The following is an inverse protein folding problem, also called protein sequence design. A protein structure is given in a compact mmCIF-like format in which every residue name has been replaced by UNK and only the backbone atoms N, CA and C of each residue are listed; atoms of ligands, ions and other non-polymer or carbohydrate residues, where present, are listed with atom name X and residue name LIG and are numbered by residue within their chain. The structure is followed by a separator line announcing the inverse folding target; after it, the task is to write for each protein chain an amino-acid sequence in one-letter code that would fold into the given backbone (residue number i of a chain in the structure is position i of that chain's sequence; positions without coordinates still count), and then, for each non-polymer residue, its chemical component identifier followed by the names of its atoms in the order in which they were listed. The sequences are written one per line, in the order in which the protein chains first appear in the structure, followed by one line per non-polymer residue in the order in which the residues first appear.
data_IF_457486137395
#
_entry.id   IF_457486137395
#
_cell.length_a   1.000
_cell.length_b   1.000
_cell.length_c   1.000
_cell.angle_alpha   90.00
_cell.angle_beta   90.00
_cell.angle_gamma   90.00
#
_symmetry.space_group_name_H-M   'P 1'
#
loop_
_entity.id
_entity.type
_entity.pdbx_description
1 polymer ?
#
# COMPACT_ATOMS: atom_id res chain seq x y z
N UNK A 1 4.92 12.97 -2.50
CA UNK A 1 3.45 12.35 -2.69
C UNK A 1 3.30 11.01 -2.56
N UNK A 2 2.97 11.04 -1.32
CA UNK A 2 2.91 9.89 -0.30
C UNK A 2 1.00 8.94 -0.21
N UNK A 3 1.03 7.86 -0.15
CA UNK A 3 -0.35 7.46 0.19
C UNK A 3 -0.23 7.20 1.41
N UNK A 4 -0.94 8.08 2.36
CA UNK A 4 -0.95 7.85 3.82
C UNK A 4 -2.10 6.54 4.65
N UNK A 5 -2.03 5.80 5.41
CA UNK A 5 -2.38 4.58 5.69
C UNK A 5 -4.08 4.41 6.11
N UNK A 6 -5.18 3.26 6.10
CA UNK A 6 -5.85 3.01 7.03
C UNK A 6 -6.28 1.74 6.89
N UNK A 7 -6.10 0.69 7.19
CA UNK A 7 -6.78 -0.78 7.04
C UNK A 7 -7.85 -1.26 8.03
N UNK A 8 -8.76 -2.18 7.35
CA UNK A 8 -9.29 -3.33 8.63
C UNK A 8 -10.25 -3.73 7.85
N UNK A 9 -10.75 -5.34 7.68
CA UNK A 9 -10.80 -6.53 9.15
C UNK A 9 -10.65 -7.72 8.96
N UNK A 10 -9.70 -7.92 9.54
CA UNK A 10 -9.29 -9.27 10.74
C UNK A 10 -8.37 -9.47 11.31
N UNK A 11 -8.45 -8.80 12.42
CA UNK A 11 -7.32 -9.13 13.37
C UNK A 11 -5.79 -8.79 13.36
N UNK A 12 -5.14 -8.89 11.88
CA UNK A 12 -3.86 -8.27 11.89
C UNK A 12 -4.02 -7.48 10.82
N UNK A 13 -3.68 -5.98 11.48
CA UNK A 13 -3.33 -4.94 10.44
C UNK A 13 -1.82 -4.76 10.17
N UNK A 14 -1.40 -4.40 8.96
CA UNK A 14 -0.47 -4.13 8.53
C UNK A 14 -0.46 -2.91 7.88
N UNK A 15 0.88 -2.11 8.23
CA UNK A 15 0.77 -1.08 7.57
C UNK A 15 1.33 -0.60 6.59
N UNK A 16 1.14 0.00 5.55
CA UNK A 16 2.09 0.40 4.65
C UNK A 16 2.37 2.06 4.15
N UNK A 17 3.12 2.50 3.38
CA UNK A 17 3.85 3.73 3.28
C UNK A 17 3.85 3.44 1.86
N UNK A 18 3.73 3.83 0.81
CA UNK A 18 4.39 3.88 -0.74
C UNK A 18 4.54 5.44 -1.33
N UNK A 19 6.08 5.42 -1.18
CA UNK A 19 6.15 6.69 -2.49
C UNK A 19 6.48 6.53 -3.56
N UNK A 20 5.59 7.12 -4.29
CA UNK A 20 5.39 7.15 -5.51
C UNK A 20 7.02 7.32 -6.95
N UNK A 21 8.40 7.34 -5.95
CA UNK A 21 9.44 7.21 -6.29
C UNK A 21 9.78 6.17 -6.69
N UNK A 22 8.93 5.24 -6.20
CA UNK A 22 9.08 3.43 -6.09
C UNK A 22 9.62 2.56 -5.17
N UNK A 23 9.28 3.04 -3.85
CA UNK A 23 9.69 2.48 -2.48
C UNK A 23 8.02 2.45 -1.85
N UNK A 24 7.80 1.19 -1.56
CA UNK A 24 7.02 0.91 -0.46
C UNK A 24 7.74 0.53 0.74
N UNK A 25 7.55 1.01 1.86
CA UNK A 25 7.60 0.78 3.23
C UNK A 25 6.18 -0.23 3.91
N UNK A 26 6.74 -1.27 4.26
CA UNK A 26 6.36 -1.97 4.90
C UNK A 26 6.32 -2.19 6.10
N UNK A 27 5.04 -2.35 7.22
CA UNK A 27 5.66 -2.52 8.70
C UNK A 27 5.74 -4.62 8.94
N UNK A 28 6.37 -4.91 9.96
CA UNK A 28 6.50 -6.31 10.12
C UNK A 28 5.08 -7.42 9.99
N UNK A 29 4.26 -6.62 10.06
CA UNK A 29 2.72 -6.95 10.44
C UNK A 29 2.79 -7.54 8.97
N UNK A 30 2.44 -6.70 7.85
CA UNK A 30 2.66 -7.05 6.57
C UNK A 30 3.51 -7.99 5.69
N UNK A 31 4.32 -8.13 6.36
CA UNK A 31 5.38 -9.19 6.12
C UNK A 31 4.57 -10.65 6.32
N UNK A 32 4.30 -10.80 7.58
CA UNK A 32 3.43 -12.27 7.80
C UNK A 32 2.23 -12.24 7.39
N UNK A 33 1.47 -11.61 6.84
CA UNK A 33 0.32 -11.22 6.22
C UNK A 33 0.83 -11.79 5.00
N UNK A 34 1.40 -11.19 3.97
CA UNK A 34 2.15 -11.63 2.76
C UNK A 34 2.77 -12.70 3.00
N UNK A 35 3.55 -13.50 3.97
CA UNK A 35 3.84 -14.41 4.10
C UNK A 35 5.51 -14.49 3.49
N UNK A 36 5.96 -13.25 3.58
CA UNK A 36 7.99 -12.59 3.50
C UNK A 36 8.47 -12.37 5.03
N UNK A 37 8.18 -12.97 5.64
CA UNK A 37 8.73 -13.55 7.01
C UNK A 37 10.33 -13.92 6.76
N UNK A 38 11.10 -12.98 6.71
CA UNK A 38 12.42 -13.20 6.43
C UNK A 38 13.55 -12.39 5.13
N UNK A 39 11.93 -11.88 4.46
CA UNK A 39 12.50 -10.90 3.69
C UNK A 39 13.48 -9.69 3.96
N UNK A 40 14.41 -9.28 4.40
CA UNK A 40 15.03 -8.07 4.34
C UNK A 40 15.61 -7.53 3.06
N UNK A 41 14.50 -6.99 2.71
CA UNK A 41 14.73 -5.89 2.05
C UNK A 41 13.27 -5.03 1.06
N UNK A 42 14.31 -3.93 0.34
CA UNK A 42 13.31 -2.93 -0.10
C UNK A 42 11.74 -3.77 -1.13
N UNK A 43 10.73 -3.73 -0.14
CA UNK A 43 9.37 -4.05 -1.25
C UNK A 43 9.55 -2.95 -2.31
N UNK A 44 9.35 -3.11 -3.95
CA UNK A 44 8.77 -2.03 -4.69
C UNK A 44 7.43 -2.67 -4.76
N UNK A 45 7.04 -1.67 -5.30
CA UNK A 45 5.59 -1.67 -6.15
C UNK A 45 5.10 -2.98 -6.65
N UNK A 46 6.38 -3.34 -7.63
CA UNK A 46 6.14 -4.67 -8.54
C UNK A 46 6.15 -5.81 -7.90
N UNK A 47 6.60 -6.08 -6.73
CA UNK A 47 6.63 -7.14 -5.91
C UNK A 47 5.16 -7.39 -5.15
N UNK A 48 4.50 -6.30 -4.81
CA UNK A 48 3.43 -6.18 -4.00
C UNK A 48 1.99 -7.01 -5.24
N UNK A 49 2.70 -6.06 -6.60
CA UNK A 49 1.32 -6.58 -7.60
C UNK A 49 1.74 -7.78 -7.96
N UNK A 50 2.66 -8.43 -7.76
CA UNK A 50 3.43 -10.12 -7.89
C UNK A 50 2.43 -10.35 -7.28
N UNK A 51 2.44 -10.31 -5.85
CA UNK A 51 1.40 -11.27 -4.47
C UNK A 51 -0.21 -10.72 -5.39
N UNK A 52 -0.91 -10.03 -5.51
CA UNK A 52 -1.91 -10.17 -6.09
C UNK A 52 -2.41 -11.10 -6.78
N UNK A 53 -3.99 -11.62 -6.57
CA UNK A 53 -4.46 -12.04 -7.81
C UNK A 53 -4.45 -11.95 -9.18
N UNK A 54 -4.52 -12.35 -9.96
CA UNK A 54 -3.94 -12.08 -11.40
C UNK A 54 -5.41 -11.25 -12.27
N UNK A 55 -6.37 -11.62 -11.76
CA UNK A 55 -7.69 -11.34 -11.95
C UNK A 55 -8.33 -10.16 -11.28
N UNK A 56 -7.36 -10.09 -9.91
CA UNK A 56 -8.16 -8.22 -9.08
C UNK A 56 -6.92 -7.37 -9.43
N UNK A 57 -5.90 -7.99 -9.88
CA UNK A 57 -4.62 -6.67 -9.85
C UNK A 57 -5.52 -5.46 -10.79
N UNK A 58 -6.13 -5.61 -12.22
CA UNK A 58 -6.14 -4.43 -12.59
C UNK A 58 -7.25 -3.91 -12.39
N UNK A 59 -8.56 -4.17 -11.49
CA UNK A 59 -8.99 -3.63 -10.96
C UNK A 59 -8.52 -2.85 -9.54
N UNK A 60 -7.82 -2.82 -9.04
CA UNK A 60 -7.21 -2.54 -7.39
C UNK A 60 -6.20 -1.38 -8.38
N UNK A 61 -5.48 -1.71 -9.45
CA UNK A 61 -4.72 -0.69 -9.97
C UNK A 61 -5.75 0.29 -10.47
N UNK A 62 -6.81 -0.11 -11.45
CA UNK A 62 -7.39 1.64 -11.47
C UNK A 62 -7.96 1.79 -10.14
N UNK A 63 -8.45 1.50 -9.17
CA UNK A 63 -8.68 1.85 -7.64
C UNK A 63 -7.62 2.60 -7.08
N UNK A 64 -6.22 2.39 -7.28
CA UNK A 64 -4.80 3.36 -6.90
C UNK A 64 -5.46 4.55 -7.59
N UNK A 65 -4.88 4.56 -8.85
CA UNK A 65 -5.10 5.13 -9.50
C UNK A 65 -6.03 6.37 -9.80
N UNK A 66 -7.20 6.25 -9.52
CA UNK A 66 -8.12 7.02 -9.07
C UNK A 66 -8.17 7.59 -7.91
N UNK A 67 -7.55 7.26 -6.49
CA UNK A 67 -7.20 7.43 -5.61
C UNK A 67 -6.06 8.22 -5.51
N UNK A 68 -5.40 8.45 -6.36
CA UNK A 68 -4.22 9.39 -6.63
C UNK A 68 -4.55 10.54 -7.46
N UNK A 69 -5.51 10.29 -8.28
CA UNK A 69 -5.49 11.11 -9.37
C UNK A 69 -6.67 12.05 -8.60
N UNK A 70 -7.52 11.80 -7.71
CA UNK A 70 -8.85 12.41 -6.89
C UNK A 70 -8.31 12.64 -5.64
N UNK A 71 -6.91 12.43 -5.29
CA UNK A 71 -6.73 12.70 -3.52
C UNK A 71 -7.61 12.08 -3.04
N UNK A 72 -8.27 10.97 -2.94
CA UNK A 72 -9.14 10.43 -2.51
C UNK A 72 -8.56 9.49 -1.37
N UNK A 73 -9.84 8.74 -0.70
CA UNK A 73 -9.01 7.49 -0.31
C UNK A 73 -9.49 6.32 -0.65
N UNK A 74 -8.84 5.35 -1.04
CA UNK A 74 -8.11 3.81 -1.50
C UNK A 74 -9.12 3.10 -0.64
N UNK A 75 -9.78 2.07 -1.04
CA UNK A 75 -10.31 1.26 0.33
C UNK A 75 -10.90 0.02 -1.07
N UNK A 76 -10.35 -0.90 -1.21
CA UNK A 76 -10.92 -2.08 -2.01
C UNK A 76 -10.45 -3.17 -1.33
N UNK A 77 -11.24 -4.22 -1.49
CA UNK A 77 -10.99 -5.75 -1.46
C UNK A 77 -10.48 -6.69 -2.32
N UNK A 78 -9.25 -7.47 -2.18
CA UNK A 78 -8.64 -8.21 -3.33
C UNK A 78 -7.81 -9.45 -2.51
N UNK A 79 -7.71 -10.44 -3.31
CA UNK A 79 -7.30 -11.74 -3.33
C UNK A 79 -5.66 -11.21 -3.59
N UNK A 80 -4.92 -12.43 -2.12
CA UNK A 80 -3.33 -12.28 -2.58
C UNK A 80 -3.17 -13.53 -2.74
N UNK A 81 -1.92 -14.15 -3.27
CA UNK A 81 -1.48 -15.28 -3.80
C UNK A 81 -0.44 -15.21 -2.83
N UNK A 82 0.22 -15.93 -1.55
CA UNK A 82 1.60 -16.43 -1.01
C UNK A 82 2.39 -17.01 -1.97
N UNK A 83 3.92 -16.86 -1.74
CA UNK A 83 4.80 -17.76 -2.22
C UNK A 83 4.32 -19.06 -1.90
N UNK A 84 4.13 -19.08 -0.46
CA UNK A 84 3.88 -20.64 -0.27
C UNK A 84 2.17 -21.24 -0.83
N UNK A 85 1.38 -20.36 -1.65
CA UNK A 85 0.54 -21.35 -2.51
C UNK A 85 -0.71 -20.69 -2.07
N UNK A 86 -0.89 -20.39 -0.80
CA UNK A 86 -1.97 -19.94 -0.14
C UNK A 86 -2.75 -18.46 -0.56
N UNK A 87 -4.03 -18.78 -1.01
CA UNK A 87 -5.02 -17.47 -1.21
C UNK A 87 -5.34 -16.73 -0.08
N UNK A 88 -5.47 -15.48 -0.02
CA UNK A 88 -6.03 -14.81 1.24
C UNK A 88 -6.67 -13.60 0.66
N UNK A 89 -8.05 -13.37 1.02
CA UNK A 89 -8.99 -12.00 1.34
C UNK A 89 -8.19 -11.06 2.11
N UNK A 90 -7.86 -9.96 1.68
CA UNK A 90 -7.37 -8.98 2.18
C UNK A 90 -8.36 -7.36 2.18
N UNK A 91 -8.12 -6.30 2.53
CA UNK A 91 -8.83 -5.40 2.52
C UNK A 91 -7.45 -4.42 2.40
N UNK A 92 -7.51 -3.44 1.31
CA UNK A 92 -6.46 -2.67 1.65
C UNK A 92 -6.90 -1.07 1.31
N UNK A 93 -6.59 -0.19 2.26
CA UNK A 93 -7.21 0.98 2.93
C UNK A 93 -6.06 2.59 2.64
N UNK A 94 -6.34 3.42 2.58
CA UNK A 94 -5.19 4.26 2.27
C UNK A 94 -5.93 5.61 2.34
N UNK A 95 -5.45 6.68 2.37
CA UNK A 95 -5.38 8.19 2.36
C UNK A 95 -4.33 8.58 1.08
N UNK A 96 -4.17 9.46 0.03
CA UNK A 96 -3.13 10.10 -0.50
C UNK A 96 -3.18 10.92 0.24
N UNK A 97 -2.09 11.31 0.43
CA UNK A 97 -1.43 12.58 0.96
C UNK A 97 -0.21 12.88 0.44
N UNK A 98 -0.46 14.01 -0.29
CA UNK A 98 0.58 15.10 -1.02
C UNK A 98 0.92 15.95 0.04
N UNK A 99 2.33 15.34 -0.12
CA UNK A 99 3.64 16.31 0.55
C UNK A 99 3.27 17.91 0.55
N UNK A 100 2.57 18.91 0.28
CA UNK A 100 2.83 19.95 0.30
C UNK A 100 3.58 20.36 0.49
N UNK A 101 4.82 20.47 -0.37
CA UNK A 101 6.05 21.26 -0.49
C UNK A 101 6.00 22.23 0.99
N UNK A 102 6.00 22.09 2.41
CA UNK A 102 6.39 23.15 3.29
C UNK A 102 7.26 23.75 3.56
N UNK A 103 7.50 24.64 2.22
CA UNK A 103 8.41 25.62 2.45
C UNK A 103 7.54 27.31 2.21
N UNK A 104 7.27 27.81 3.62
CA UNK A 104 7.22 28.66 4.06
C UNK A 104 6.89 28.69 5.48
N UNK A 105 8.02 28.79 5.90
CA UNK A 105 8.50 29.28 7.43
C UNK A 105 9.06 30.72 7.16
N UNK A 106 8.68 31.41 6.37
CA UNK A 106 9.59 32.96 6.51
C UNK A 106 8.93 33.67 7.81
N UNK A 107 9.37 32.91 9.43
CA UNK A 107 9.00 34.18 10.26
C UNK A 107 10.14 34.75 10.54
N UNK A 108 10.09 36.11 9.46
CA UNK A 108 10.95 36.94 10.10
C UNK A 108 9.46 38.03 10.78
N UNK A 109 10.26 38.07 12.43
CA UNK A 109 10.02 39.14 12.97
C UNK A 109 11.40 39.33 13.62
#
# INVERSE_FOLDING_TARGET
MAIGSLALEAGQIGTWDWDLKDTVNWDQRMYEIFGLQGCQGKVVYQDWANLVHRDDITEVEKAIKAAIAQDNFFNVEFRIVRPDGIKRWLRGAGIVQRDSDGTRSDDGD
#
